data_IF_404152855460
#
_entry.id   IF_404152855460
#
_cell.length_a   1.000
_cell.length_b   1.000
_cell.length_c   1.000
_cell.angle_alpha   90.00
_cell.angle_beta   90.00
_cell.angle_gamma   90.00
#
_symmetry.space_group_name_H-M   'P 1'
#
loop_
_entity.id
_entity.type
_entity.pdbx_description
1 polymer ?
#
# COMPACT_ATOMS: atom_id res chain seq x y z
N UNK A 1 -21.33 23.29 12.04
CA UNK A 1 -20.91 22.18 10.72
C UNK A 1 -20.06 21.25 11.06
N UNK A 2 -20.20 20.33 10.89
CA UNK A 2 -19.34 18.96 11.70
C UNK A 2 -18.24 19.05 10.08
N UNK A 3 -16.82 18.90 10.59
CA UNK A 3 -15.94 18.86 9.66
C UNK A 3 -14.70 17.61 10.30
N UNK A 4 -14.32 17.15 9.47
CA UNK A 4 -13.11 16.33 9.77
C UNK A 4 -12.20 17.12 10.14
N UNK A 5 -10.94 16.89 11.30
CA UNK A 5 -9.97 17.94 11.20
C UNK A 5 -8.85 17.20 11.25
N UNK A 6 -8.61 16.04 11.54
CA UNK A 6 -7.61 14.49 11.22
C UNK A 6 -8.41 13.75 11.35
N UNK A 7 -7.95 12.33 9.97
CA UNK A 7 -8.09 11.34 9.68
C UNK A 7 -6.71 10.84 8.79
N UNK A 8 -6.19 9.92 9.72
CA UNK A 8 -5.16 9.49 9.34
C UNK A 8 -5.48 8.13 9.92
N UNK A 9 -5.06 6.72 9.12
CA UNK A 9 -5.34 5.37 9.24
C UNK A 9 -4.05 4.99 10.02
N UNK A 10 -4.39 4.26 11.53
CA UNK A 10 -3.41 3.48 11.83
C UNK A 10 -2.19 2.76 11.28
N UNK A 11 -3.12 1.67 9.96
CA UNK A 11 -2.81 0.99 9.19
C UNK A 11 -3.32 0.62 7.95
N UNK A 12 -3.33 -0.13 7.35
CA UNK A 12 -4.14 0.05 5.94
C UNK A 12 -4.15 -1.71 5.64
N UNK A 13 -5.10 -2.71 5.38
CA UNK A 13 -5.39 -3.51 5.06
C UNK A 13 -5.78 -4.08 3.72
N UNK A 14 -5.30 -4.89 2.79
CA UNK A 14 -6.17 -4.86 1.67
C UNK A 14 -6.40 -6.56 1.62
N UNK A 15 -7.58 -6.41 0.88
CA UNK A 15 -7.95 -7.62 1.11
C UNK A 15 -8.58 -8.41 -0.55
N UNK A 16 -8.39 -8.53 -1.52
CA UNK A 16 -8.52 -8.33 -2.42
C UNK A 16 -9.22 -7.17 -3.16
N UNK A 17 -10.23 -7.44 -3.61
CA UNK A 17 -10.99 -5.81 -3.98
C UNK A 17 -11.61 -4.80 -2.98
N UNK A 18 -11.53 -5.15 -1.58
CA UNK A 18 -11.50 -4.49 -0.61
C UNK A 18 -10.09 -3.63 0.06
N UNK A 19 -10.30 -2.42 0.62
CA UNK A 19 -8.99 -1.77 1.50
C UNK A 19 -9.94 -1.41 2.79
N UNK A 20 -9.56 -1.63 3.58
CA UNK A 20 -9.54 -1.54 5.28
C UNK A 20 -9.18 -0.29 5.98
N UNK A 21 -9.27 0.60 6.07
CA UNK A 21 -8.23 2.03 6.65
C UNK A 21 -8.99 1.77 8.24
N UNK A 22 -7.85 1.19 9.11
CA UNK A 22 -8.04 1.27 11.11
C UNK A 22 -7.80 2.19 11.57
N UNK A 23 -8.16 2.58 11.92
CA UNK A 23 -8.40 3.80 12.95
C UNK A 23 -8.09 3.02 14.55
N UNK A 24 -7.14 4.29 14.94
CA UNK A 24 -6.66 4.11 16.64
C UNK A 24 -6.93 5.18 17.02
N UNK A 25 -6.98 5.53 18.35
CA UNK A 25 -7.16 6.50 19.19
C UNK A 25 -6.18 8.33 19.22
N UNK A 26 -7.45 8.71 18.75
CA UNK A 26 -7.01 9.69 18.21
C UNK A 26 -6.43 10.14 17.05
N UNK A 27 -6.29 8.92 16.31
CA UNK A 27 -5.64 9.39 14.83
C UNK A 27 -7.02 10.27 13.77
N UNK A 28 -8.19 10.19 14.58
CA UNK A 28 -9.14 10.67 13.57
C UNK A 28 -9.75 11.67 14.76
N UNK A 29 -9.98 12.98 14.16
CA UNK A 29 -10.69 13.59 15.08
C UNK A 29 -11.56 14.65 14.23
N UNK A 30 -12.71 15.08 14.76
CA UNK A 30 -13.90 15.82 13.73
C UNK A 30 -13.64 17.47 14.76
N UNK A 31 -14.39 18.74 14.16
CA UNK A 31 -14.54 20.00 14.34
C UNK A 31 -16.01 20.20 14.64
N UNK A 32 -16.30 20.11 16.01
CA UNK A 32 -17.84 20.27 15.83
C UNK A 32 -18.16 21.47 16.98
N UNK A 33 -18.94 22.40 16.70
CA UNK A 33 -18.97 23.70 17.29
C UNK A 33 -17.64 24.77 18.23
N UNK A 34 -16.51 24.55 16.95
CA UNK A 34 -15.39 25.32 17.11
C UNK A 34 -14.53 24.12 18.61
N UNK A 35 -15.28 22.95 18.69
CA UNK A 35 -14.44 21.74 19.46
C UNK A 35 -14.27 20.56 19.27
N UNK A 36 -13.02 20.36 19.06
CA UNK A 36 -12.17 19.18 18.67
C UNK A 36 -12.53 18.07 19.57
N UNK A 37 -13.33 17.11 18.85
CA UNK A 37 -13.44 15.75 18.91
C UNK A 37 -12.54 14.92 18.83
N UNK A 38 -12.09 13.96 19.09
CA UNK A 38 -10.44 12.88 19.50
C UNK A 38 -11.28 11.55 19.07
N UNK A 39 -11.43 10.79 17.99
CA UNK A 39 -12.00 9.20 17.76
C UNK A 39 -11.33 8.69 18.89
N UNK A 40 -12.36 7.22 19.51
CA UNK A 40 -12.37 6.55 20.99
C UNK A 40 -12.70 4.93 19.95
N UNK A 41 -11.79 3.71 20.15
CA UNK A 41 -12.36 2.94 19.43
C UNK A 41 -12.91 1.72 20.58
N UNK A 42 -14.24 2.37 20.59
CA UNK A 42 -15.07 1.39 21.85
C UNK A 42 -15.79 0.55 20.52
N UNK A 43 -16.45 1.32 19.73
CA UNK A 43 -17.73 0.23 18.84
C UNK A 43 -16.52 0.05 17.36
N UNK A 44 -16.87 0.69 16.56
CA UNK A 44 -16.10 0.87 15.00
C UNK A 44 -15.15 1.08 15.22
N UNK A 45 -13.96 0.91 14.27
CA UNK A 45 -12.88 0.97 14.12
C UNK A 45 -12.09 1.02 12.77
N UNK A 46 -12.75 0.39 11.99
CA UNK A 46 -12.50 0.30 10.39
C UNK A 46 -13.91 1.14 9.31
N UNK A 47 -13.00 1.63 8.42
CA UNK A 47 -13.33 1.87 7.29
C UNK A 47 -13.13 0.79 5.99
N UNK A 48 -14.18 0.19 5.66
CA UNK A 48 -14.10 -0.69 3.84
C UNK A 48 -14.66 -0.26 2.94
N UNK A 49 -13.54 -0.45 2.33
CA UNK A 49 -14.24 0.68 0.65
C UNK A 49 -13.96 0.00 -0.43
N UNK A 50 -14.55 -0.44 -0.79
CA UNK A 50 -14.66 -1.34 -2.57
C UNK A 50 -13.42 -0.53 -3.44
N UNK A 51 -12.64 -1.48 -4.31
CA UNK A 51 -12.11 -0.52 -4.83
C UNK A 51 -12.62 -0.61 -6.31
N UNK A 52 -13.55 -1.99 -6.85
CA UNK A 52 -14.12 -1.48 -7.96
C UNK A 52 -15.12 -0.57 -8.10
N UNK A 53 -16.00 -0.21 -7.05
CA UNK A 53 -17.17 0.66 -7.04
C UNK A 53 -16.57 2.35 -6.29
N UNK A 54 -15.36 2.16 -5.72
CA UNK A 54 -15.19 3.25 -4.84
C UNK A 54 -16.38 3.86 -3.60
N UNK A 55 -17.13 2.75 -3.01
CA UNK A 55 -18.25 3.25 -2.07
C UNK A 55 -17.43 2.19 -0.81
N UNK A 56 -18.40 3.03 0.27
CA UNK A 56 -18.25 2.21 1.42
C UNK A 56 -18.65 1.22 1.82
N UNK A 57 -18.82 -0.03 1.89
CA UNK A 57 -19.49 -1.13 2.46
C UNK A 57 -20.07 -1.12 3.70
N UNK A 58 -19.34 -0.62 4.83
CA UNK A 58 -20.08 -0.79 6.17
C UNK A 58 -20.64 0.66 6.86
N UNK A 59 -21.52 0.76 5.72
CA UNK A 59 -22.14 2.65 6.24
C UNK A 59 -23.13 2.12 7.89
N UNK A 60 -23.20 1.30 8.06
CA UNK A 60 -23.41 1.10 9.65
C UNK A 60 -22.97 1.15 11.02
N UNK A 61 -21.25 1.37 10.47
CA UNK A 61 -20.35 0.99 11.54
C UNK A 61 -20.33 2.47 12.25
N UNK A 62 -20.21 2.44 13.57
CA UNK A 62 -20.20 3.17 14.40
C UNK A 62 -19.21 4.10 15.00
N UNK A 63 -18.93 5.63 14.67
CA UNK A 63 -17.51 6.16 15.18
C UNK A 63 -18.16 6.75 16.24
N UNK A 64 -17.16 6.63 17.87
CA UNK A 64 -17.22 7.39 18.64
C UNK A 64 -16.26 8.41 18.76
N UNK A 65 -16.75 9.56 19.34
CA UNK A 65 -15.64 10.51 19.23
C UNK A 65 -16.03 11.38 20.93
N UNK A 66 -14.77 11.30 21.15
CA UNK A 66 -15.10 12.36 22.36
C UNK A 66 -13.95 13.36 23.01
N UNK A 67 -14.93 14.21 24.03
CA UNK A 67 -13.98 15.29 24.45
C UNK A 67 -14.59 16.13 25.72
N UNK A 68 -13.43 15.21 27.04
CA UNK A 68 -13.78 15.62 28.31
C UNK A 68 -14.64 13.85 28.56
N UNK A 69 -15.64 14.71 29.09
CA UNK A 69 -17.11 13.62 29.22
C UNK A 69 -18.00 13.69 28.71
N UNK A 70 -17.90 14.44 27.26
CA UNK A 70 -18.51 14.55 26.15
C UNK A 70 -18.64 13.70 24.96
N UNK A 71 -19.68 12.90 24.79
CA UNK A 71 -19.34 11.78 23.65
C UNK A 71 -20.20 11.74 22.58
N UNK A 72 -19.75 11.76 21.11
CA UNK A 72 -20.47 11.88 20.09
C UNK A 72 -20.45 10.78 19.35
N UNK A 73 -21.28 9.83 19.26
CA UNK A 73 -21.59 8.79 17.96
C UNK A 73 -22.05 8.75 17.08
N UNK A 74 -21.52 8.48 16.02
CA UNK A 74 -22.23 8.75 14.45
C UNK A 74 -22.02 7.54 14.08
N UNK A 75 -22.79 7.36 13.33
CA UNK A 75 -23.10 5.88 12.10
C UNK A 75 -21.96 6.07 11.17
N UNK A 76 -21.23 5.84 9.98
CA UNK A 76 -20.46 5.75 9.17
C UNK A 76 -21.14 6.33 8.12
N UNK A 77 -22.51 6.03 7.90
CA UNK A 77 -23.89 7.22 6.78
C UNK A 77 -23.68 8.24 7.12
N UNK A 78 -24.00 8.84 8.57
CA UNK A 78 -24.24 10.44 8.53
C UNK A 78 -22.85 10.73 8.41
N UNK A 79 -21.08 10.53 9.15
CA UNK A 79 -20.33 10.98 8.75
C UNK A 79 -20.32 11.43 7.29
N UNK A 80 -20.74 10.12 5.99
CA UNK A 80 -20.89 11.07 4.61
C UNK A 80 -21.09 11.89 4.73
N UNK A 81 -22.71 12.43 5.60
CA UNK A 81 -23.24 13.12 5.03
C UNK A 81 -23.37 14.35 5.51
N UNK A 82 -23.04 14.59 6.47
CA UNK A 82 -23.08 15.69 7.70
C UNK A 82 -21.48 16.51 7.65
N UNK A 83 -19.92 15.82 6.94
CA UNK A 83 -19.27 16.67 7.26
C UNK A 83 -18.41 16.04 5.50
N UNK A 84 -17.08 16.33 5.59
CA UNK A 84 -16.21 16.32 4.34
C UNK A 84 -15.94 15.12 4.58
N UNK A 85 -16.03 14.20 4.88
CA UNK A 85 -14.69 12.68 5.03
C UNK A 85 -14.41 12.18 3.86
N UNK A 86 -15.42 12.44 2.81
CA UNK A 86 -15.32 11.68 1.36
C UNK A 86 -13.71 12.42 1.02
N UNK A 87 -13.78 13.78 1.32
CA UNK A 87 -12.44 14.17 0.66
C UNK A 87 -11.38 13.68 0.95
N UNK A 88 -11.03 13.26 2.74
CA UNK A 88 -10.38 13.03 3.48
C UNK A 88 -9.98 11.52 2.76
N UNK A 89 -11.20 11.02 2.59
CA UNK A 89 -10.86 9.31 2.76
C UNK A 89 -10.31 9.31 0.59
N UNK A 90 -10.99 9.96 0.16
CA UNK A 90 -10.04 10.36 -1.14
C UNK A 90 -8.18 10.42 -1.26
N UNK A 91 -8.09 11.18 -0.58
CA UNK A 91 -6.82 12.28 -0.20
C UNK A 91 -5.89 10.47 0.17
N UNK A 92 -6.48 10.07 1.42
CA UNK A 92 -5.69 8.66 1.91
C UNK A 92 -5.93 7.40 0.62
N UNK A 93 -7.15 7.57 0.43
CA UNK A 93 -6.73 6.50 -0.86
C UNK A 93 -5.82 6.90 -1.93
N UNK A 94 -5.68 7.71 -2.17
CA UNK A 94 -4.47 8.76 -3.49
C UNK A 94 -2.96 7.84 -2.89
N UNK A 95 -2.78 8.74 -1.65
CA UNK A 95 -1.61 8.52 -0.53
C UNK A 95 -1.44 6.88 -0.77
N UNK A 96 -2.11 5.66 -0.70
CA UNK A 96 -2.08 4.55 -0.68
C UNK A 96 -2.25 4.04 -1.78
N UNK A 97 -2.36 4.62 -2.86
CA UNK A 97 -1.73 4.34 -4.47
C UNK A 97 -0.57 4.57 -5.01
N UNK A 98 -0.36 5.91 -4.36
CA UNK A 98 1.04 5.91 -4.59
C UNK A 98 2.44 5.27 -3.89
N UNK A 99 2.17 4.98 -2.55
CA UNK A 99 2.86 4.18 -2.04
C UNK A 99 3.39 2.92 -2.46
N UNK A 100 1.90 2.63 -2.98
CA UNK A 100 2.31 0.66 -3.86
C UNK A 100 2.87 0.81 -4.77
N UNK A 101 2.99 1.95 -5.49
CA UNK A 101 3.77 2.01 -6.97
C UNK A 101 4.99 2.30 -6.67
N UNK A 102 5.53 3.49 -5.84
CA UNK A 102 7.11 3.21 -5.52
C UNK A 102 7.41 2.11 -4.91
N UNK A 103 6.60 1.81 -4.10
CA UNK A 103 7.29 0.37 -3.22
C UNK A 103 7.03 -0.85 -4.30
N UNK A 104 6.59 -1.09 -5.28
CA UNK A 104 6.58 -1.91 -6.19
C UNK A 104 7.44 -1.66 -7.60
N UNK A 105 7.98 -1.03 -7.91
CA UNK A 105 8.94 -0.41 -8.82
C UNK A 105 9.97 -0.46 -8.33
N UNK A 106 10.42 0.21 -6.96
CA UNK A 106 11.73 -0.62 -6.59
C UNK A 106 12.21 -1.89 -6.12
N UNK A 107 11.20 -2.56 -5.55
CA UNK A 107 11.13 -3.92 -5.56
C UNK A 107 11.04 -4.46 -6.93
N UNK A 108 10.74 -4.30 -7.74
CA UNK A 108 10.84 -4.91 -8.97
C UNK A 108 12.13 -4.73 -9.49
N UNK A 109 12.46 -3.21 -9.19
CA UNK A 109 14.18 -3.12 -10.10
C UNK A 109 15.46 -4.55 -8.83
N UNK A 110 15.05 -3.78 -7.59
CA UNK A 110 15.97 -4.98 -7.20
C UNK A 110 15.78 -6.30 -7.10
N UNK A 111 14.69 -6.46 -7.36
CA UNK A 111 14.45 -8.39 -7.86
C UNK A 111 15.23 -8.04 -9.35
N UNK A 112 15.32 -7.38 -10.41
CA UNK A 112 15.88 -7.38 -11.33
C UNK A 112 17.34 -7.54 -11.40
N UNK A 113 17.69 -6.66 -10.74
CA UNK A 113 19.69 -6.24 -10.25
C UNK A 113 19.97 -7.87 -10.01
N UNK A 114 19.00 -8.53 -8.96
CA UNK A 114 19.73 -9.46 -8.16
C UNK A 114 19.46 -10.74 -9.20
N UNK A 115 18.15 -10.76 -10.33
CA UNK A 115 18.04 -11.85 -11.16
C UNK A 115 19.57 -12.11 -12.25
N UNK A 116 19.81 -10.47 -12.58
CA UNK A 116 20.71 -10.67 -13.63
C UNK A 116 22.18 -10.67 -12.30
N UNK A 117 22.46 -10.12 -11.47
CA UNK A 117 23.77 -10.84 -10.74
C UNK A 117 23.33 -12.78 -10.43
N UNK A 118 22.62 -13.08 -10.36
CA UNK A 118 22.54 -14.80 -10.42
C UNK A 118 23.01 -15.32 -11.59
N UNK A 119 22.55 -14.59 -12.50
CA UNK A 119 22.77 -15.23 -13.90
C UNK A 119 23.66 -15.04 -14.53
N UNK A 120 24.59 -13.78 -14.06
CA UNK A 120 25.85 -13.61 -14.34
C UNK A 120 27.01 -14.76 -13.98
N UNK A 121 26.58 -14.63 -12.40
CA UNK A 121 27.72 -15.74 -11.75
C UNK A 121 27.12 -17.39 -12.03
N UNK A 122 25.93 -17.79 -12.75
CA UNK A 122 25.59 -18.99 -13.62
C UNK A 122 26.70 -19.16 -15.08
N UNK A 123 26.73 -18.03 -15.58
CA UNK A 123 27.24 -18.01 -16.90
C UNK A 123 28.77 -18.25 -16.62
N UNK A 124 29.04 -17.58 -15.60
CA UNK A 124 30.72 -18.14 -15.12
C UNK A 124 30.90 -19.37 -14.54
N UNK A 125 30.16 -20.00 -13.61
CA UNK A 125 30.79 -21.22 -13.40
C UNK A 125 30.41 -22.23 -14.56
N UNK A 126 29.18 -21.71 -15.29
CA UNK A 126 29.13 -22.80 -16.72
C UNK A 126 30.25 -22.81 -17.37
N UNK A 127 30.90 -21.89 -17.76
CA UNK A 127 31.83 -21.38 -18.45
C UNK A 127 33.66 -22.32 -17.88
N UNK A 128 33.87 -22.12 -16.56
CA UNK A 128 34.59 -22.69 -15.71
C UNK A 128 34.05 -24.28 -15.95
N UNK A 129 32.88 -24.56 -15.68
CA UNK A 129 32.88 -26.15 -15.79
C UNK A 129 32.91 -26.58 -17.51
N UNK A 130 32.64 -25.88 -18.41
CA UNK A 130 33.08 -26.07 -19.80
C UNK A 130 34.35 -26.09 -20.01
N UNK A 131 35.31 -24.88 -19.31
CA UNK A 131 36.60 -25.28 -19.41
C UNK A 131 37.14 -26.74 -18.60
N UNK A 132 36.95 -26.62 -17.60
CA UNK A 132 37.40 -27.71 -16.96
C UNK A 132 37.08 -29.26 -17.64
N UNK A 133 35.78 -29.15 -18.36
CA UNK A 133 35.84 -30.93 -19.35
C UNK A 133 36.76 -30.63 -20.32
N UNK A 134 37.25 -29.42 -21.13
CA UNK A 134 37.61 -29.25 -22.32
C UNK A 134 36.66 -29.51 -22.91
N UNK A 135 35.45 -29.24 -23.22
CA UNK A 135 34.47 -28.74 -24.12
C UNK A 135 34.62 -27.21 -24.69
N UNK A 136 34.79 -27.20 -25.52
CA UNK A 136 35.40 -26.25 -26.78
C UNK A 136 34.17 -25.72 -27.32
N UNK A 137 33.26 -26.15 -27.58
CA UNK A 137 31.38 -26.20 -28.08
C UNK A 137 30.79 -25.46 -27.14
N UNK A 138 31.09 -25.71 -26.11
CA UNK A 138 30.04 -25.74 -24.99
C UNK A 138 30.65 -23.91 -24.75
N UNK A 139 31.56 -24.05 -24.18
CA UNK A 139 32.81 -22.44 -24.25
C UNK A 139 32.26 -21.63 -25.14
N UNK A 140 32.44 -21.88 -26.42
CA UNK A 140 32.12 -20.30 -27.30
C UNK A 140 30.55 -20.24 -27.19
N UNK A 141 29.46 -20.89 -27.09
CA UNK A 141 28.48 -21.18 -27.12
C UNK A 141 27.89 -20.36 -25.99
N UNK A 142 28.25 -20.33 -24.69
CA UNK A 142 28.36 -19.63 -23.58
C UNK A 142 28.57 -18.06 -23.79
N UNK A 143 29.83 -18.00 -24.59
CA UNK A 143 30.64 -16.56 -23.99
C UNK A 143 30.03 -16.15 -25.07
N UNK A 144 29.28 -16.38 -26.44
CA UNK A 144 28.31 -15.46 -27.11
C UNK A 144 26.91 -15.54 -26.44
N UNK A 145 26.84 -16.08 -26.06
CA UNK A 145 25.52 -15.68 -25.37
C UNK A 145 25.26 -14.98 -24.13
N UNK A 146 26.49 -15.24 -23.32
CA UNK A 146 26.60 -13.89 -22.38
C UNK A 146 26.87 -12.59 -22.97
N UNK A 147 27.50 -12.36 -23.79
CA UNK A 147 27.62 -11.46 -24.55
C UNK A 147 26.35 -10.77 -25.21
N UNK A 148 25.78 -11.00 -26.03
CA UNK A 148 24.14 -11.29 -26.27
C UNK A 148 23.37 -10.25 -25.34
N UNK A 149 23.49 -10.94 -24.07
CA UNK A 149 22.74 -10.26 -22.66
C UNK A 149 23.63 -9.31 -22.10
N UNK A 150 24.59 -9.23 -22.76
CA UNK A 150 25.23 -8.00 -22.25
C UNK A 150 25.11 -6.55 -22.95
N UNK A 151 25.26 -6.49 -24.01
CA UNK A 151 25.71 -6.31 -25.71
C UNK A 151 23.83 -5.53 -25.35
N UNK A 152 22.74 -6.34 -25.20
CA UNK A 152 21.61 -6.13 -25.44
C UNK A 152 20.65 -5.72 -24.47
N UNK A 153 20.87 -4.37 -23.51
CA UNK A 153 20.22 -3.95 -22.64
C UNK A 153 19.21 -3.77 -23.51
N UNK A 154 17.97 -3.70 -22.45
CA UNK A 154 16.79 -3.07 -22.43
C UNK A 154 16.98 -2.17 -21.42
#
# INVERSE_FOLDING_TARGET
>A
MLHVKLMKPFYTKREGHRIKFVFAYQYFSILKDDEVFHFIPVEGKEIIVNLNTFQVENLSEVFVFQKGNRFIRLPLYQLLLVSDIHTHLQSILKEERAELIEVNEQTKKEATEAIQFLEQENFNRMIDQALAAGDKELFEKLLSQQKQLLDGGL
#
